data_IF_667908435629
#
_entry.id   IF_667908435629
#
_cell.length_a   1.000
_cell.length_b   1.000
_cell.length_c   1.000
_cell.angle_alpha   90.00
_cell.angle_beta   90.00
_cell.angle_gamma   90.00
#
_symmetry.space_group_name_H-M   'P 1'
#
loop_
_entity.id
_entity.type
_entity.pdbx_description
1 polymer ?
#
# COMPACT_ATOMS: atom_id res chain seq x y z
N UNK A 1 -26.60 -39.74 -13.22
CA UNK A 1 -26.95 -38.56 -12.05
C UNK A 1 -25.90 -38.02 -12.39
N UNK A 2 -25.41 -37.45 -13.14
CA UNK A 2 -24.47 -36.19 -13.35
C UNK A 2 -24.46 -34.92 -12.78
N UNK A 3 -23.52 -34.63 -11.57
CA UNK A 3 -23.65 -33.47 -10.68
C UNK A 3 -23.26 -32.35 -11.45
N UNK A 4 -24.33 -31.50 -11.63
CA UNK A 4 -23.93 -30.21 -12.48
C UNK A 4 -23.03 -29.21 -11.99
N UNK A 5 -21.84 -29.04 -11.88
CA UNK A 5 -20.97 -27.67 -11.08
C UNK A 5 -21.84 -27.24 -11.23
N UNK A 6 -22.49 -26.01 -10.29
CA UNK A 6 -23.22 -24.87 -10.37
C UNK A 6 -21.86 -23.99 -9.98
N UNK A 7 -21.99 -23.46 -11.27
CA UNK A 7 -21.03 -21.87 -12.05
C UNK A 7 -21.67 -21.25 -10.74
N UNK A 8 -20.32 -20.99 -10.21
CA UNK A 8 -20.90 -20.19 -8.83
C UNK A 8 -20.62 -18.54 -9.60
N UNK A 9 -21.65 -17.50 -9.93
CA UNK A 9 -21.86 -16.32 -9.90
C UNK A 9 -20.44 -15.25 -9.28
N UNK A 10 -19.30 -15.29 -9.94
CA UNK A 10 -18.28 -14.42 -9.86
C UNK A 10 -19.10 -12.79 -9.78
N UNK A 11 -19.75 -12.53 -8.79
CA UNK A 11 -19.98 -11.22 -8.33
C UNK A 11 -18.36 -10.75 -8.21
N UNK A 12 -17.64 -10.26 -8.88
CA UNK A 12 -16.39 -9.98 -8.73
C UNK A 12 -16.28 -9.37 -7.32
N UNK A 13 -15.00 -9.69 -6.59
CA UNK A 13 -15.00 -8.98 -5.06
C UNK A 13 -14.06 -8.15 -5.26
N UNK A 14 -14.90 -7.15 -4.51
CA UNK A 14 -14.41 -5.57 -4.74
C UNK A 14 -13.01 -5.67 -3.92
N UNK A 15 -13.41 -6.30 -2.69
CA UNK A 15 -12.09 -6.46 -1.55
C UNK A 15 -10.98 -5.68 -2.79
N UNK A 16 -9.75 -5.15 -1.33
CA UNK A 16 -8.45 -4.92 -2.14
C UNK A 16 -7.18 -5.50 -1.22
N UNK A 17 -5.99 -5.28 -2.04
CA UNK A 17 -4.66 -5.54 -1.14
C UNK A 17 -4.06 -4.46 -1.46
N UNK A 18 -3.39 -4.03 -0.22
CA UNK A 18 -2.65 -2.42 -0.17
C UNK A 18 -1.11 -2.97 0.48
N UNK A 19 -0.50 -3.04 -0.17
CA UNK A 19 0.81 -2.91 0.16
C UNK A 19 1.43 -1.72 0.73
N UNK A 20 1.44 -1.75 2.26
CA UNK A 20 2.23 -0.28 2.41
C UNK A 20 3.78 -0.52 2.86
N UNK A 21 4.98 0.38 2.29
CA UNK A 21 6.15 -0.10 2.46
C UNK A 21 6.37 0.80 3.17
N UNK A 22 7.42 -0.12 4.09
CA UNK A 22 8.27 0.34 4.99
C UNK A 22 8.93 -0.59 5.69
N UNK A 23 10.29 -0.01 5.07
CA UNK A 23 11.31 -0.52 5.12
C UNK A 23 12.56 -0.32 6.25
N UNK A 24 13.26 -0.67 6.97
CA UNK A 24 14.54 0.37 7.61
C UNK A 24 15.43 1.01 7.07
N UNK A 25 15.29 2.31 7.33
CA UNK A 25 16.38 3.08 6.33
C UNK A 25 15.81 3.44 4.77
N UNK A 26 14.55 3.20 4.18
CA UNK A 26 14.02 3.26 2.97
C UNK A 26 14.65 2.21 2.48
N UNK A 27 14.03 2.78 1.01
CA UNK A 27 14.66 1.71 -0.39
C UNK A 27 15.80 2.96 -1.00
N UNK A 28 16.81 2.27 -1.06
CA UNK A 28 18.11 3.99 -1.50
C UNK A 28 18.73 3.46 -2.68
N UNK A 29 18.52 2.37 -3.38
CA UNK A 29 19.35 1.93 -4.63
C UNK A 29 18.20 2.11 -5.46
N UNK A 30 17.05 2.44 -5.68
CA UNK A 30 16.07 2.87 -6.57
C UNK A 30 16.03 4.41 -6.39
N UNK A 31 16.78 5.12 -6.16
CA UNK A 31 17.09 6.46 -6.32
C UNK A 31 17.37 6.53 -7.40
N UNK A 32 18.20 5.51 -7.88
CA UNK A 32 18.83 5.67 -9.59
C UNK A 32 18.17 5.06 -10.19
N UNK A 33 17.02 6.25 -11.23
CA UNK A 33 16.67 6.18 -12.17
C UNK A 33 17.00 4.96 -13.47
N UNK A 34 18.48 5.16 -13.45
CA UNK A 34 19.21 4.13 -14.22
C UNK A 34 19.39 2.93 -14.25
N UNK A 35 18.88 2.39 -12.35
CA UNK A 35 19.66 1.64 -12.11
C UNK A 35 20.76 1.53 -10.98
N UNK A 36 21.31 0.50 -10.71
CA UNK A 36 22.54 0.77 -9.54
C UNK A 36 23.26 -0.39 -9.87
N UNK A 37 24.73 -1.01 -9.99
CA UNK A 37 25.73 -2.00 -10.33
C UNK A 37 26.69 -2.05 -8.88
N UNK A 38 27.47 -3.26 -8.82
CA UNK A 38 28.55 -3.27 -8.06
C UNK A 38 27.98 -3.28 -6.54
N UNK A 39 26.68 -3.93 -6.36
CA UNK A 39 26.16 -3.18 -4.84
C UNK A 39 26.76 -4.69 -4.43
N UNK A 40 26.96 -4.64 -2.89
CA UNK A 40 28.08 -5.32 -2.17
C UNK A 40 26.71 -6.54 -1.39
N UNK A 41 25.22 -6.42 -1.68
CA UNK A 41 24.54 -6.92 -0.79
C UNK A 41 23.17 -6.96 -2.08
N UNK A 42 22.65 -8.02 -1.77
CA UNK A 42 21.15 -8.49 -2.58
C UNK A 42 20.10 -7.08 -2.58
N UNK A 43 19.40 -6.45 -2.89
CA UNK A 43 18.86 -5.54 -3.18
C UNK A 43 17.44 -5.51 -2.89
N UNK A 44 16.70 -5.34 -2.27
CA UNK A 44 14.74 -5.94 -2.20
C UNK A 44 14.67 -5.60 -3.56
N UNK A 45 13.54 -6.46 -3.72
CA UNK A 45 12.70 -6.69 -5.06
C UNK A 45 11.58 -7.18 -4.75
N UNK A 46 9.98 -6.93 -4.83
CA UNK A 46 8.84 -7.38 -4.79
C UNK A 46 8.70 -7.75 -6.37
N UNK A 47 8.29 -9.23 -6.16
CA UNK A 47 7.85 -9.89 -6.91
C UNK A 47 6.16 -10.25 -7.05
N UNK A 48 5.70 -10.32 -5.97
CA UNK A 48 3.96 -10.94 -5.72
C UNK A 48 3.11 -9.75 -6.44
N UNK A 49 3.46 -9.09 -7.31
CA UNK A 49 1.86 -7.80 -7.64
C UNK A 49 1.04 -8.48 -8.26
N UNK A 50 0.84 -9.49 -8.42
CA UNK A 50 -0.52 -10.40 -8.60
C UNK A 50 -1.01 -10.38 -7.56
N UNK A 51 -0.78 -10.46 -6.17
CA UNK A 51 -1.53 -10.64 -5.21
C UNK A 51 -1.88 -9.49 -4.42
N UNK A 52 -1.37 -7.83 -5.04
CA UNK A 52 -1.74 -6.46 -4.26
C UNK A 52 -1.89 -5.28 -5.24
N UNK A 53 -3.44 -5.04 -5.06
CA UNK A 53 -4.29 -4.05 -5.78
C UNK A 53 -3.07 -2.41 -5.79
N UNK A 54 -2.96 -2.10 -4.21
CA UNK A 54 -2.03 -0.53 -4.22
C UNK A 54 -1.03 -1.15 -3.53
N UNK A 55 0.06 -0.38 -4.22
CA UNK A 55 1.08 -0.61 -3.68
C UNK A 55 1.50 1.62 -3.08
N UNK A 56 1.99 1.00 -1.65
CA UNK A 56 1.92 2.72 -1.12
C UNK A 56 3.54 2.92 -0.99
N UNK A 57 4.33 3.85 -1.09
CA UNK A 57 5.74 4.08 -1.25
C UNK A 57 5.81 4.67 -0.20
N UNK A 58 5.81 4.31 1.26
CA UNK A 58 6.12 5.19 2.18
C UNK A 58 7.24 5.10 2.75
N UNK A 59 7.58 6.55 3.56
CA UNK A 59 8.35 6.61 4.53
C UNK A 59 7.94 8.12 5.41
N UNK A 60 8.73 7.99 6.34
CA UNK A 60 8.44 9.33 7.68
C UNK A 60 9.38 10.60 7.05
N UNK A 61 8.89 10.92 5.41
CA UNK A 61 9.22 12.65 5.39
C UNK A 61 8.45 12.58 4.76
N UNK A 62 7.81 13.92 5.13
CA UNK A 62 6.77 15.59 4.85
C UNK A 62 6.21 14.97 3.49
N UNK A 63 6.47 15.01 2.68
CA UNK A 63 6.21 14.28 1.19
C UNK A 63 7.11 13.06 0.73
N UNK A 64 6.55 12.11 0.14
CA UNK A 64 7.19 11.25 0.11
C UNK A 64 6.82 10.83 -1.30
N UNK A 65 7.50 11.13 -2.40
CA UNK A 65 7.31 10.84 -4.30
C UNK A 65 8.16 9.31 -4.40
N UNK A 66 7.21 8.38 -5.17
CA UNK A 66 7.66 6.90 -5.10
C UNK A 66 8.51 6.93 -6.28
N UNK A 67 9.79 6.17 -6.59
CA UNK A 67 10.31 6.62 -7.23
C UNK A 67 9.81 5.56 -8.57
N UNK A 68 10.43 6.43 -10.09
CA UNK A 68 10.12 5.68 -11.17
C UNK A 68 10.21 4.18 -11.67
N UNK A 69 11.25 3.50 -11.15
CA UNK A 69 11.13 2.40 -10.99
C UNK A 69 10.13 1.29 -10.31
N UNK A 70 9.81 2.10 -9.08
CA UNK A 70 8.47 1.34 -8.85
C UNK A 70 7.04 1.32 -9.05
N UNK A 71 6.92 2.65 -9.88
CA UNK A 71 5.93 3.29 -10.81
C UNK A 71 5.14 2.38 -11.76
N UNK A 72 6.68 2.14 -12.91
CA UNK A 72 7.09 1.44 -13.94
C UNK A 72 6.68 -0.14 -13.64
N UNK A 73 7.01 -0.46 -12.17
CA UNK A 73 7.21 -2.28 -11.43
C UNK A 73 5.65 -2.17 -11.36
N UNK A 74 4.77 -1.50 -10.76
CA UNK A 74 3.33 -1.53 -10.16
C UNK A 74 2.70 -1.54 -11.61
N UNK A 75 2.76 -0.71 -12.14
CA UNK A 75 1.76 -0.70 -13.83
C UNK A 75 1.96 -1.51 -14.35
N UNK A 76 3.13 -1.94 -14.82
CA UNK A 76 3.48 -3.04 -15.92
C UNK A 76 2.22 -4.21 -15.04
N UNK A 77 2.53 -4.84 -13.67
CA UNK A 77 1.80 -5.30 -13.02
C UNK A 77 0.31 -5.40 -13.30
N UNK A 78 -0.50 -4.11 -13.29
CA UNK A 78 -1.64 -3.82 -13.19
C UNK A 78 -2.06 -3.26 -11.25
N UNK A 79 -0.97 -2.98 -10.91
CA UNK A 79 -1.08 -2.40 -8.85
C UNK A 79 -1.19 -0.63 -9.65
N UNK A 80 -1.81 0.28 -8.37
CA UNK A 80 -2.04 1.42 -8.51
C UNK A 80 -1.26 1.77 -7.38
N UNK A 81 -0.20 2.98 -7.76
CA UNK A 81 1.00 3.49 -7.15
C UNK A 81 0.10 4.54 -6.15
N UNK A 82 0.39 5.01 -4.75
CA UNK A 82 0.58 5.66 -4.28
C UNK A 82 2.14 6.67 -3.39
N UNK A 83 2.04 7.93 -3.32
CA UNK A 83 2.93 8.47 -2.30
C UNK A 83 2.43 8.63 -0.89
N UNK A 84 2.88 9.20 -0.22
CA UNK A 84 2.60 9.25 1.16
C UNK A 84 2.74 10.74 1.48
N UNK A 85 1.94 11.85 1.78
CA UNK A 85 1.94 13.16 3.03
C UNK A 85 1.74 12.44 4.02
N UNK A 86 2.64 12.76 5.12
CA UNK A 86 2.68 12.99 6.32
C UNK A 86 3.12 13.97 7.31
N UNK A 87 2.36 14.25 8.55
CA UNK A 87 3.40 14.96 9.43
C UNK A 87 3.07 14.86 10.57
N UNK A 88 3.78 14.35 11.38
CA UNK A 88 3.79 13.93 12.61
C UNK A 88 4.29 14.85 13.97
N UNK A 89 3.83 13.99 15.10
CA UNK A 89 4.04 14.49 16.05
C UNK A 89 3.82 16.13 16.62
N UNK A 90 5.88 17.01 16.32
CA UNK A 90 5.75 17.98 16.54
C UNK A 90 5.63 19.10 15.47
N UNK A 91 5.59 18.66 14.34
CA UNK A 91 5.59 19.66 12.91
C UNK A 91 4.59 20.78 13.19
N UNK A 92 3.95 21.15 14.32
CA UNK A 92 3.23 22.03 14.09
C UNK A 92 2.80 23.40 13.01
N UNK A 93 3.88 24.05 13.10
CA UNK A 93 4.69 24.98 12.28
C UNK A 93 4.37 24.54 10.61
N UNK A 94 5.15 23.45 10.34
CA UNK A 94 4.90 22.82 9.12
C UNK A 94 3.04 22.82 8.95
N UNK A 95 2.56 21.26 9.93
CA UNK A 95 1.16 21.75 9.80
C UNK A 95 0.42 23.07 9.30
N UNK A 96 0.58 24.31 10.39
CA UNK A 96 -0.09 25.44 10.12
C UNK A 96 0.17 26.30 8.73
N UNK A 97 1.63 26.20 8.08
CA UNK A 97 1.72 26.06 6.80
C UNK A 97 0.95 25.56 5.89
N UNK A 98 0.96 24.26 5.84
CA UNK A 98 0.01 23.42 5.30
C UNK A 98 -1.37 23.85 4.86
N UNK A 99 -2.36 23.91 6.08
CA UNK A 99 -3.56 24.37 6.41
C UNK A 99 -3.80 25.73 6.08
N UNK A 100 -2.84 27.05 6.17
CA UNK A 100 -3.23 28.14 5.73
C UNK A 100 -3.25 28.35 4.06
N UNK A 101 -2.47 27.77 3.69
CA UNK A 101 -2.00 27.20 2.25
C UNK A 101 -2.54 25.90 1.24
N UNK A 102 -3.81 25.08 1.91
CA UNK A 102 -4.35 23.98 1.41
C UNK A 102 -4.62 23.71 0.13
N UNK A 103 -5.13 24.61 -0.31
CA UNK A 103 -5.23 24.60 -1.69
C UNK A 103 -4.71 24.71 -2.65
N UNK A 104 -3.32 25.76 -2.60
CA UNK A 104 -2.15 25.37 -3.44
C UNK A 104 -0.92 24.41 -3.00
N UNK A 105 -1.23 23.85 -1.81
CA UNK A 105 -0.55 22.66 -1.53
C UNK A 105 -0.99 21.27 -2.06
N UNK A 106 -2.53 21.22 -2.22
CA UNK A 106 -3.40 20.43 -2.60
C UNK A 106 -2.91 20.19 -4.30
N UNK A 107 -3.55 21.29 -4.55
CA UNK A 107 -2.88 21.19 -6.31
C UNK A 107 -1.72 20.95 -6.61
N UNK A 108 -0.41 21.33 -5.85
CA UNK A 108 1.26 21.14 -6.05
C UNK A 108 1.05 19.23 -6.20
N UNK A 109 0.53 18.89 -4.97
CA UNK A 109 0.60 17.39 -4.92
C UNK A 109 0.36 16.93 -5.86
N UNK A 110 -1.14 17.33 -6.48
CA UNK A 110 -2.00 16.81 -7.29
C UNK A 110 -0.95 16.95 -9.00
N UNK A 111 -0.12 18.00 -8.77
CA UNK A 111 0.91 17.98 -10.37
C UNK A 111 1.76 17.18 -10.24
N UNK A 112 2.30 17.16 -9.00
CA UNK A 112 3.49 16.32 -9.02
C UNK A 112 3.19 14.71 -9.31
N UNK A 113 1.60 14.29 -9.11
CA UNK A 113 1.09 13.17 -9.32
C UNK A 113 0.78 12.67 -10.45
N UNK A 114 0.12 13.83 -11.49
CA UNK A 114 0.14 13.44 -12.65
C UNK A 114 1.36 13.90 -13.69
N UNK A 115 2.40 14.95 -13.51
CA UNK A 115 3.63 14.64 -14.03
C UNK A 115 4.02 13.74 -13.85
N UNK A 116 4.26 12.91 -12.85
CA UNK A 116 5.08 11.72 -12.58
C UNK A 116 3.95 10.03 -12.84
N UNK A 117 2.90 10.36 -12.36
CA UNK A 117 2.03 9.39 -13.36
C UNK A 117 1.45 8.25 -12.04
N UNK A 118 1.83 8.54 -10.72
CA UNK A 118 1.50 7.34 -9.78
C UNK A 118 -0.26 7.54 -9.54
N UNK A 119 -0.62 7.27 -9.01
CA UNK A 119 -2.33 7.01 -8.83
C UNK A 119 -2.87 8.25 -7.74
N UNK A 120 -1.92 8.45 -6.39
CA UNK A 120 -2.25 9.51 -6.22
C UNK A 120 -1.79 9.53 -4.13
N UNK A 121 -2.46 9.57 -3.30
CA UNK A 121 -1.47 10.07 -1.95
C UNK A 121 -2.77 8.42 -0.75
N UNK A 122 -1.72 8.49 0.15
CA UNK A 122 -1.67 8.30 1.27
C UNK A 122 -1.89 9.27 2.12
N UNK A 123 -2.56 9.84 3.15
CA UNK A 123 -2.67 11.06 3.90
C UNK A 123 -2.58 10.38 5.52
N UNK A 124 -1.15 10.80 5.97
CA UNK A 124 -1.07 10.00 7.20
C UNK A 124 -0.94 11.45 8.71
N UNK A 125 -2.21 11.88 9.32
CA UNK A 125 -1.53 13.20 9.51
C UNK A 125 -1.50 12.70 11.49
N UNK A 126 -0.04 12.31 11.76
CA UNK A 126 0.07 11.99 13.24
C UNK A 126 -0.20 12.91 14.45
N UNK A 127 -1.13 14.36 14.28
CA UNK A 127 -0.86 15.30 14.82
C UNK A 127 -2.06 15.27 15.76
N UNK A 128 -1.73 15.34 17.27
CA UNK A 128 -2.23 15.34 18.26
C UNK A 128 -3.19 17.12 19.16
N UNK A 129 -3.61 17.20 19.44
CA UNK A 129 -4.82 18.50 20.29
C UNK A 129 -4.79 19.38 19.05
N UNK A 130 -5.00 19.30 17.79
CA UNK A 130 -5.36 20.29 16.62
C UNK A 130 -7.05 21.25 17.53
N UNK A 131 -6.70 22.60 16.93
CA UNK A 131 -8.15 23.48 17.69
C UNK A 131 -8.99 23.15 16.10
N UNK A 132 -10.02 23.01 16.44
CA UNK A 132 -11.53 23.35 15.36
C UNK A 132 -11.62 23.74 14.20
N UNK A 133 -10.44 24.96 14.01
CA UNK A 133 -10.49 25.63 12.99
C UNK A 133 -8.96 24.67 12.27
N UNK A 134 -8.00 24.27 12.73
CA UNK A 134 -7.21 23.73 11.71
C UNK A 134 -7.75 22.06 11.62
N UNK A 135 -8.96 21.20 12.22
CA UNK A 135 -9.60 20.27 12.01
C UNK A 135 -10.53 20.42 10.36
N UNK A 136 -10.86 21.68 11.10
CA UNK A 136 -11.70 21.68 9.81
C UNK A 136 -10.81 22.63 8.42
N UNK A 137 -9.84 22.92 8.68
CA UNK A 137 -9.15 23.30 7.31
C UNK A 137 -8.42 22.04 6.90
N UNK A 138 -8.26 20.85 7.73
CA UNK A 138 -7.71 19.51 7.61
C UNK A 138 -8.64 18.74 6.87
N UNK A 139 -10.04 18.72 7.12
CA UNK A 139 -11.15 18.17 6.06
C UNK A 139 -10.91 19.14 4.38
N UNK A 140 -10.89 20.23 4.78
CA UNK A 140 -10.78 21.08 3.54
C UNK A 140 -9.84 20.59 2.83
N UNK A 141 -8.54 20.75 3.04
CA UNK A 141 -7.51 20.01 2.34
C UNK A 141 -7.41 18.49 1.72
N UNK A 142 -7.90 17.74 2.76
CA UNK A 142 -8.89 16.59 2.29
C UNK A 142 -9.87 16.22 1.50
N UNK A 143 -10.86 17.12 1.45
CA UNK A 143 -11.50 17.18 0.05
C UNK A 143 -10.89 17.67 -1.51
N UNK A 144 -10.72 18.46 -1.07
CA UNK A 144 -9.73 19.85 -2.51
C UNK A 144 -8.58 18.50 -2.79
N UNK A 145 -7.83 17.91 -2.42
CA UNK A 145 -6.40 16.49 -2.77
C UNK A 145 -7.17 15.54 -3.48
N UNK A 146 -8.82 14.99 -2.62
CA UNK A 146 -9.36 13.76 -3.24
C UNK A 146 -9.93 14.20 -4.66
N UNK A 147 -10.24 15.29 -4.66
CA UNK A 147 -11.35 15.84 -5.97
C UNK A 147 -10.26 16.04 -7.23
N UNK A 148 -9.27 16.26 -7.07
CA UNK A 148 -8.04 16.64 -7.23
C UNK A 148 -7.14 15.16 -8.03
N UNK A 149 -6.85 14.05 -7.31
CA UNK A 149 -6.40 12.78 -7.76
C UNK A 149 -7.43 11.70 -7.21
N UNK A 150 -6.80 10.52 -8.24
CA UNK A 150 -7.48 9.27 -9.05
C UNK A 150 -7.28 8.44 -7.48
N UNK A 151 -6.72 8.86 -6.47
CA UNK A 151 -6.92 7.90 -5.28
C UNK A 151 -6.20 8.54 -3.98
N UNK A 152 -7.23 8.57 -2.74
CA UNK A 152 -6.53 9.29 -1.59
C UNK A 152 -7.28 8.47 -0.78
N UNK A 153 -6.09 8.13 0.13
CA UNK A 153 -6.57 7.44 1.79
C UNK A 153 -6.35 7.96 3.03
N UNK A 154 -7.39 8.10 3.28
CA UNK A 154 -6.85 8.21 5.28
C UNK A 154 -6.51 7.18 6.03
N UNK A 155 -5.28 7.54 6.11
CA UNK A 155 -5.00 6.93 7.65
C UNK A 155 -5.78 7.13 9.01
N UNK A 156 -6.08 6.06 9.60
CA UNK A 156 -6.85 6.34 10.97
C UNK A 156 -6.02 6.93 12.28
N UNK A 157 -5.93 8.39 11.91
CA UNK A 157 -4.72 9.00 13.20
C UNK A 157 -5.73 10.01 13.82
N UNK A 158 -5.38 11.77 13.47
CA UNK A 158 -6.42 12.77 13.86
C UNK A 158 -7.96 12.23 13.78
N UNK A 159 -8.31 12.34 15.00
CA UNK A 159 -10.47 12.72 14.73
C UNK A 159 -10.66 13.70 14.23
N UNK A 160 -12.05 13.67 14.41
CA UNK A 160 -12.86 15.10 14.51
C UNK A 160 -13.11 15.77 15.34
N UNK A 161 -12.13 15.23 16.61
CA UNK A 161 -12.05 16.25 17.63
C UNK A 161 -10.63 16.81 17.57
N UNK A 162 -10.12 16.79 16.87
CA UNK A 162 -8.49 16.75 16.39
C UNK A 162 -7.63 16.13 17.38
N UNK A 163 -7.47 15.39 18.18
CA UNK A 163 -6.91 14.23 19.25
C UNK A 163 -6.66 13.35 17.77
N UNK A 164 -5.14 13.01 18.04
CA UNK A 164 -4.54 11.60 17.91
C UNK A 164 -5.11 10.11 18.18
N UNK A 165 -5.97 9.83 18.16
CA UNK A 165 -6.22 8.42 18.52
C UNK A 165 -6.84 7.58 18.02
N UNK A 166 -5.95 6.32 17.41
CA UNK A 166 -5.91 5.09 16.31
C UNK A 166 -6.96 4.87 16.75
N UNK A 167 -8.55 4.75 16.40
CA UNK A 167 -9.21 4.59 16.57
C UNK A 167 -9.57 2.36 16.10
N UNK A 168 -8.84 2.02 15.57
CA UNK A 168 -8.97 0.50 14.89
C UNK A 168 -9.87 0.08 14.28
N UNK A 169 -10.94 1.27 14.09
CA UNK A 169 -12.45 1.09 13.38
C UNK A 169 -12.55 2.20 12.82
N UNK A 170 -13.95 2.51 11.96
CA UNK A 170 -14.25 3.42 11.79
C UNK A 170 -15.93 3.80 12.31
N UNK A 171 -15.57 4.86 13.33
CA UNK A 171 -16.18 4.81 13.40
C UNK A 171 -16.92 6.83 13.54
N UNK A 172 -17.57 7.18 14.52
CA UNK A 172 -18.16 8.73 14.42
C UNK A 172 -16.79 9.60 14.20
N UNK A 173 -15.59 9.38 14.93
CA UNK A 173 -14.66 10.16 14.91
C UNK A 173 -13.68 10.33 13.93
N UNK A 174 -13.62 9.18 13.04
CA UNK A 174 -13.14 9.08 11.58
C UNK A 174 -13.66 9.43 10.47
N UNK A 175 -15.39 9.21 10.65
CA UNK A 175 -16.11 8.97 9.11
C UNK A 175 -16.00 10.71 8.39
N UNK A 176 -15.70 11.32 8.97
CA UNK A 176 -15.73 12.56 8.12
C UNK A 176 -14.48 12.46 7.20
N UNK A 177 -13.15 11.98 7.48
CA UNK A 177 -11.95 11.92 6.89
C UNK A 177 -12.58 10.95 5.73
N UNK A 178 -12.72 9.18 5.88
CA UNK A 178 -13.64 8.54 5.78
C UNK A 178 -14.21 9.00 3.88
N UNK A 179 -15.73 9.99 4.16
CA UNK A 179 -16.51 10.20 3.87
C UNK A 179 -15.88 11.31 2.36
N UNK A 180 -14.95 11.93 2.59
CA UNK A 180 -13.78 13.05 2.17
C UNK A 180 -12.86 12.47 1.66
N UNK A 181 -12.53 10.84 1.42
CA UNK A 181 -11.71 10.25 0.98
C UNK A 181 -12.03 8.98 0.03
N UNK A 182 -11.14 8.35 -0.98
CA UNK A 182 -12.00 7.25 -1.62
C UNK A 182 -11.35 6.09 -0.47
N UNK A 183 -11.12 6.24 0.68
CA UNK A 183 -11.01 5.08 1.67
C UNK A 183 -10.50 5.24 2.79
N UNK A 184 -9.96 4.17 3.56
CA UNK A 184 -9.73 4.39 5.52
C UNK A 184 -8.81 3.36 5.50
N UNK A 185 -7.20 3.63 5.57
CA UNK A 185 -6.82 3.03 6.07
C UNK A 185 -6.82 3.00 7.75
N UNK A 186 -7.58 1.48 8.55
CA UNK A 186 -7.59 1.70 9.57
C UNK A 186 -6.66 1.21 10.14
N UNK A 187 -5.95 1.85 11.68
CA UNK A 187 -4.74 1.35 12.50
C UNK A 187 -4.84 -0.38 12.83
N UNK A 188 -3.59 -1.13 13.18
CA UNK A 188 -3.28 -2.70 13.37
C UNK A 188 -3.75 -3.19 14.80
N UNK A 189 -4.10 -2.22 15.37
CA UNK A 189 -4.44 -2.53 16.63
C UNK A 189 -5.95 -2.79 17.33
N UNK A 190 -6.69 -3.67 16.03
CA UNK A 190 -8.25 -4.12 15.73
C UNK A 190 -8.01 -5.12 16.84
N UNK A 191 -9.42 -5.69 17.00
CA UNK A 191 -9.76 -6.66 17.38
C UNK A 191 -11.09 -7.39 16.56
N UNK A 192 -11.37 -8.52 16.78
CA UNK A 192 -13.05 -8.62 16.35
C UNK A 192 -14.11 -7.83 16.06
N UNK A 193 -14.22 -7.51 17.76
CA UNK A 193 -15.38 -6.57 18.15
C UNK A 193 -15.11 -5.19 17.10
N UNK A 194 -13.74 -4.55 16.86
CA UNK A 194 -13.94 -3.44 16.30
C UNK A 194 -14.02 -3.67 14.64
N UNK A 195 -13.93 -5.18 14.09
CA UNK A 195 -14.55 -5.55 12.39
C UNK A 195 -15.62 -5.35 12.52
N UNK A 196 -16.64 -6.03 13.70
CA UNK A 196 -18.30 -6.18 13.78
C UNK A 196 -18.22 -4.17 13.97
N UNK A 197 -18.13 -4.10 14.87
CA UNK A 197 -18.34 -2.36 14.99
C UNK A 197 -18.35 -1.43 13.72
N UNK A 198 -17.16 -1.58 12.96
CA UNK A 198 -17.17 -1.35 11.76
C UNK A 198 -18.10 -1.31 11.00
N UNK A 199 -18.57 -2.59 10.82
CA UNK A 199 -19.33 -3.12 9.70
C UNK A 199 -20.79 -2.64 9.96
N UNK A 200 -21.17 -2.97 11.06
CA UNK A 200 -23.15 -2.08 11.73
C UNK A 200 -22.29 -0.75 11.46
N UNK A 201 -21.62 0.15 11.60
CA UNK A 201 -21.19 1.68 11.67
C UNK A 201 -21.63 1.65 10.26
N UNK A 202 -20.98 1.36 9.09
CA UNK A 202 -21.39 1.33 7.98
C UNK A 202 -23.33 1.01 7.49
N UNK A 203 -23.61 0.23 8.29
CA UNK A 203 -24.95 0.03 8.37
C UNK A 203 -25.96 0.86 8.41
N UNK A 204 -25.33 1.16 9.70
CA UNK A 204 -26.07 2.48 10.34
C UNK A 204 -26.15 4.06 9.29
N UNK A 205 -24.86 4.25 8.73
CA UNK A 205 -25.09 5.12 7.80
C UNK A 205 -25.73 5.52 6.40
N UNK A 206 -25.58 3.46 5.98
CA UNK A 206 -26.34 3.51 4.64
C UNK A 206 -24.75 3.84 3.59
N UNK A 207 -24.20 3.07 4.12
CA UNK A 207 -22.31 2.88 3.24
C UNK A 207 -21.87 1.68 2.94
N UNK A 208 -22.89 0.79 2.68
CA UNK A 208 -22.76 -0.78 2.86
C UNK A 208 -21.58 -1.00 1.83
N UNK A 209 -22.09 -0.04 0.38
CA UNK A 209 -21.43 -0.18 -0.90
C UNK A 209 -19.77 -0.05 -0.83
N UNK A 210 -19.54 1.10 0.56
CA UNK A 210 -18.41 1.34 0.41
C UNK A 210 -17.26 0.38 1.53
N UNK A 211 -17.88 -0.37 1.68
CA UNK A 211 -17.08 -1.67 2.45
C UNK A 211 -15.58 -2.25 2.19
N UNK A 212 -15.61 -2.15 0.74
CA UNK A 212 -14.09 -2.28 0.11
C UNK A 212 -13.14 -1.08 0.44
N UNK A 213 -13.80 0.35 0.60
CA UNK A 213 -13.15 1.41 1.00
C UNK A 213 -11.99 1.12 2.37
N UNK A 214 -13.28 0.39 2.97
CA UNK A 214 -11.94 0.26 4.69
C UNK A 214 -10.96 -0.65 4.34
N UNK A 215 -9.91 -0.37 4.75
CA UNK A 215 -8.87 -1.17 4.82
C UNK A 215 -8.11 -1.37 6.35
N UNK A 216 -7.96 -2.42 6.32
CA UNK A 216 -7.93 -3.14 7.79
C UNK A 216 -6.54 -3.52 7.92
N UNK A 217 -6.02 -2.46 8.42
CA UNK A 217 -4.41 -2.54 9.13
C UNK A 217 -3.85 -3.95 9.28
N UNK A 218 -2.48 -4.49 8.59
CA UNK A 218 -2.00 -5.79 9.28
C UNK A 218 -0.51 -5.16 9.33
N UNK A 219 0.41 -5.22 10.62
CA UNK A 219 1.32 -4.83 10.43
C UNK A 219 2.27 -6.05 10.75
N UNK A 220 3.03 -6.15 10.01
CA UNK A 220 3.98 -7.64 9.39
C UNK A 220 5.41 -7.95 10.31
N UNK A 221 5.11 -6.74 11.37
CA UNK A 221 6.41 -6.77 12.36
C UNK A 221 5.40 -6.88 13.66
N UNK A 222 4.04 -7.27 13.73
CA UNK A 222 2.76 -7.77 14.80
C UNK A 222 3.06 -6.77 16.16
N UNK A 223 3.56 -5.83 15.91
CA UNK A 223 3.26 -4.21 16.78
C UNK A 223 1.54 -4.02 17.07
N UNK A 224 1.35 -5.11 18.02
CA UNK A 224 -0.40 -5.29 18.54
C UNK A 224 -1.46 -5.80 17.35
N UNK A 225 -0.95 -6.47 16.42
CA UNK A 225 -1.97 -7.22 15.19
C UNK A 225 -2.41 -8.76 15.67
N UNK A 226 -3.34 -8.92 15.62
CA UNK A 226 -3.98 -10.53 15.70
C UNK A 226 -2.59 -11.15 14.63
N UNK A 227 -2.27 -12.42 15.80
CA UNK A 227 -1.55 -12.95 14.95
C UNK A 227 0.04 -12.85 15.40
N UNK A 228 0.54 -11.63 15.68
CA UNK A 228 1.81 -11.30 16.36
C UNK A 228 2.59 -11.10 14.90
N UNK A 229 2.25 -10.68 13.45
CA UNK A 229 3.34 -10.23 12.55
C UNK A 229 3.99 -12.13 12.15
N UNK A 230 4.64 -11.45 10.87
CA UNK A 230 5.63 -12.21 10.76
C UNK A 230 4.90 -13.39 9.75
N UNK A 231 5.13 -14.62 9.80
CA UNK A 231 4.83 -15.75 9.30
C UNK A 231 2.99 -15.87 9.93
N UNK A 232 2.94 -15.70 11.03
CA UNK A 232 1.49 -15.50 11.66
C UNK A 232 0.61 -14.44 10.53
N UNK A 233 0.98 -13.49 10.11
CA UNK A 233 0.20 -12.43 9.46
C UNK A 233 -1.24 -12.96 9.05
N UNK A 234 -1.00 -13.83 8.42
CA UNK A 234 -2.29 -14.68 7.66
C UNK A 234 -3.46 -14.93 9.33
N UNK A 235 -3.54 -14.94 10.26
CA UNK A 235 -3.87 -15.15 11.12
C UNK A 235 -5.02 -13.75 11.30
N UNK A 236 -4.53 -12.63 10.97
CA UNK A 236 -5.21 -11.51 10.78
C UNK A 236 -6.01 -11.37 9.76
N UNK A 237 -5.53 -11.58 8.35
CA UNK A 237 -6.47 -12.26 6.97
C UNK A 237 -7.79 -12.77 7.26
N UNK A 238 -7.10 -13.69 7.94
CA UNK A 238 -8.65 -15.19 8.55
C UNK A 238 -9.25 -14.34 9.01
N UNK A 239 -8.90 -13.13 10.07
CA UNK A 239 -9.92 -12.69 10.87
C UNK A 239 -10.86 -11.49 9.74
N UNK A 240 -10.48 -11.23 9.18
CA UNK A 240 -10.57 -10.29 8.29
C UNK A 240 -11.83 -10.59 6.95
N UNK A 241 -11.30 -11.79 6.62
CA UNK A 241 -12.11 -12.82 5.58
C UNK A 241 -13.64 -12.45 5.57
N UNK A 242 -14.51 -12.23 6.45
CA UNK A 242 -15.93 -12.57 7.01
C UNK A 242 -16.57 -10.73 6.61
N UNK A 243 -15.70 -10.03 6.47
CA UNK A 243 -16.28 -9.00 6.72
C UNK A 243 -16.20 -8.03 5.67
N UNK A 244 -15.88 -8.12 3.97
CA UNK A 244 -15.92 -7.82 3.20
C UNK A 244 -15.19 -6.59 3.19
N UNK A 245 -14.21 -6.24 3.94
CA UNK A 245 -12.94 -5.57 4.05
C UNK A 245 -11.78 -5.63 3.34
N UNK A 246 -11.35 -4.16 2.92
CA UNK A 246 -9.95 -4.46 2.01
C UNK A 246 -8.72 -4.73 3.27
N UNK A 247 -7.38 -5.41 2.71
CA UNK A 247 -6.36 -4.91 3.54
C UNK A 247 -5.58 -4.11 3.29
N UNK A 248 -5.17 -3.80 4.20
CA UNK A 248 -4.05 -3.11 4.45
C UNK A 248 -2.46 -3.79 5.11
N UNK A 249 -1.40 -4.10 4.26
CA UNK A 249 -0.12 -4.71 4.68
C UNK A 249 1.20 -3.90 4.82
N UNK A 250 1.18 -3.84 6.20
CA UNK A 250 2.19 -2.52 6.58
C UNK A 250 3.59 -3.64 6.78
N UNK A 251 4.62 -2.55 6.15
CA UNK A 251 5.99 -3.10 6.61
C UNK A 251 6.39 -4.76 5.81
N UNK A 252 5.72 -5.35 4.60
CA UNK A 252 5.75 -6.72 4.18
C UNK A 252 7.33 -6.75 4.32
N UNK A 253 8.66 -5.51 4.09
CA UNK A 253 9.81 -5.65 3.85
C UNK A 253 10.38 -6.71 4.93
N UNK A 254 9.52 -6.80 6.22
CA UNK A 254 10.03 -7.47 7.44
C UNK A 254 10.56 -8.51 6.77
N UNK A 255 9.91 -9.39 5.41
CA UNK A 255 11.00 -10.63 4.58
C UNK A 255 12.44 -10.48 4.62
N UNK A 256 12.35 -9.72 4.18
CA UNK A 256 13.85 -9.43 3.83
C UNK A 256 14.96 -8.66 4.75
N UNK A 257 14.14 -7.56 5.97
CA UNK A 257 15.06 -7.47 7.44
C UNK A 257 15.20 -8.61 7.65
N UNK A 258 14.33 -9.39 8.36
CA UNK A 258 14.60 -10.38 9.07
C UNK A 258 14.97 -11.78 8.50
N UNK A 259 15.95 -11.43 7.14
CA UNK A 259 16.55 -12.33 6.19
C UNK A 259 18.06 -12.75 6.73
N UNK A 260 18.34 -14.05 6.98
CA UNK A 260 19.75 -14.59 7.31
C UNK A 260 19.99 -15.23 6.08
N UNK A 261 21.30 -15.53 6.24
CA UNK A 261 22.55 -16.89 5.44
C UNK A 261 21.23 -18.53 5.52
N UNK A 262 20.60 -18.82 6.86
CA UNK A 262 20.10 -19.59 6.97
C UNK A 262 18.61 -19.77 6.13
N UNK A 263 18.18 -18.46 6.09
CA UNK A 263 16.57 -18.30 5.80
C UNK A 263 16.62 -16.66 4.77
N UNK A 264 17.27 -17.36 3.92
CA UNK A 264 17.29 -16.47 2.24
C UNK A 264 16.15 -15.80 2.24
N UNK A 265 16.20 -14.31 1.42
CA UNK A 265 15.05 -13.54 1.61
C UNK A 265 14.02 -14.19 0.57
N UNK A 266 14.55 -14.70 -0.15
CA UNK A 266 13.71 -15.31 -1.45
C UNK A 266 12.88 -16.24 -0.84
N UNK A 267 13.41 -17.86 0.14
CA UNK A 267 12.73 -18.41 1.00
C UNK A 267 11.41 -17.91 1.90
N UNK A 268 11.95 -16.93 2.57
CA UNK A 268 11.18 -16.15 4.10
C UNK A 268 9.88 -15.84 2.56
N UNK A 269 10.15 -14.28 1.47
CA UNK A 269 9.67 -13.99 0.74
C UNK A 269 8.06 -15.16 -0.01
N UNK A 270 8.67 -15.86 0.21
CA UNK A 270 8.12 -17.01 -0.72
C UNK A 270 6.66 -18.07 0.23
N UNK A 271 7.50 -17.90 1.29
CA UNK A 271 6.61 -18.93 2.40
C UNK A 271 5.54 -17.66 3.50
N UNK A 272 5.95 -16.43 3.18
CA UNK A 272 5.03 -15.52 3.87
C UNK A 272 3.88 -15.23 3.13
N UNK A 273 4.30 -15.20 1.53
CA UNK A 273 3.10 -14.68 0.30
C UNK A 273 2.31 -15.57 0.46
N UNK A 274 3.21 -17.08 0.59
CA UNK A 274 1.97 -18.20 0.08
C UNK A 274 0.72 -18.51 1.53
N UNK A 275 1.03 -18.08 2.79
CA UNK A 275 0.06 -18.35 3.80
C UNK A 275 -1.10 -17.34 3.95
N UNK A 276 -0.61 -16.02 2.59
CA UNK A 276 -0.98 -15.22 2.81
C UNK A 276 -2.34 -14.60 1.72
N UNK A 277 -1.50 -15.54 0.54
CA UNK A 277 -2.63 -15.85 -1.16
C UNK A 277 -3.95 -16.53 -0.62
N UNK A 278 -4.27 -17.37 0.53
CA UNK A 278 -5.42 -17.75 0.26
C UNK A 278 -6.61 -16.98 0.89
N UNK A 279 -6.06 -15.61 1.57
CA UNK A 279 -7.14 -14.48 1.48
C UNK A 279 -7.04 -13.33 0.52
N UNK A 280 -6.17 -13.30 -0.12
CA UNK A 280 -5.86 -12.45 -0.98
C UNK A 280 -6.60 -12.60 -2.54
N UNK A 281 -6.82 -11.35 -3.24
CA UNK A 281 -7.64 -11.24 -4.43
C UNK A 281 -6.21 -11.62 -4.97
N UNK A 282 -6.48 -12.92 -6.25
CA UNK A 282 -5.48 -12.68 -7.70
C UNK A 282 -5.84 -12.23 -8.43
N UNK A 283 -5.21 -11.35 -8.99
CA UNK A 283 -5.52 -10.82 -10.11
C UNK A 283 -4.67 -11.54 -11.52
N UNK A 284 -5.17 -11.19 -12.59
CA UNK A 284 -4.34 -12.09 -14.24
C UNK A 284 -3.52 -11.00 -14.65
N UNK A 285 -2.62 -11.25 -15.41
CA UNK A 285 -2.17 -10.29 -16.26
C UNK A 285 -2.87 -9.26 -17.09
N UNK A 286 -2.82 -7.77 -16.58
CA UNK A 286 -3.89 -6.66 -17.28
C UNK A 286 -2.53 -6.32 -18.65
N UNK A 287 -3.24 -7.24 -19.86
CA UNK A 287 -2.95 -6.47 -21.37
C UNK A 287 -3.51 -5.96 -21.99
N UNK A 288 -3.27 -5.13 -22.81
CA UNK A 288 -4.32 -4.56 -24.24
C UNK A 288 -4.38 -5.92 -24.88
N UNK A 289 -5.69 -5.70 -25.60
CA UNK A 289 -5.85 -6.23 -26.95
C UNK A 289 -4.89 -6.46 -27.94
N UNK A 290 -4.15 -4.95 -27.92
CA UNK A 290 -2.44 -5.33 -28.46
C UNK A 290 -1.45 -6.37 -28.41
N UNK A 291 -1.46 -5.71 -26.81
CA UNK A 291 -0.23 -6.84 -26.48
C UNK A 291 -0.29 -8.30 -26.11
N UNK A 292 -1.75 -8.58 -26.02
CA UNK A 292 -2.34 -9.86 -26.52
C UNK A 292 -1.97 -10.61 -27.49
N UNK A 293 -2.40 -9.73 -28.67
CA UNK A 293 -1.97 -9.93 -30.12
C UNK A 293 -0.16 -10.45 -30.73
N UNK A 294 0.68 -9.68 -29.82
CA UNK A 294 1.87 -9.98 -29.43
C UNK A 294 2.18 -11.26 -29.16
N UNK A 295 1.69 -11.43 -28.24
CA UNK A 295 1.98 -12.62 -27.31
C UNK A 295 2.99 -12.01 -26.26
N UNK A 296 2.73 -13.24 -25.04
CA UNK A 296 3.65 -13.01 -23.96
C UNK A 296 5.14 -13.44 -24.18
N UNK A 297 6.31 -12.68 -23.93
CA UNK A 297 7.62 -12.94 -24.11
C UNK A 297 8.36 -12.83 -22.24
N UNK A 298 8.88 -13.67 -21.93
CA UNK A 298 9.16 -13.30 -20.54
C UNK A 298 10.41 -14.36 -20.18
N UNK A 299 11.60 -13.76 -19.87
CA UNK A 299 12.52 -13.89 -19.50
C UNK A 299 12.92 -14.04 -17.90
N UNK A 300 11.99 -13.96 -16.71
CA UNK A 300 11.65 -14.16 -15.89
C UNK A 300 12.64 -12.80 -14.70
N UNK A 301 12.80 -12.01 -15.57
CA UNK A 301 13.51 -10.96 -14.87
C UNK A 301 12.88 -10.01 -13.62
N UNK A 302 13.42 -10.40 -12.42
CA UNK A 302 12.57 -9.73 -11.47
C UNK A 302 13.35 -8.22 -10.86
N UNK A 303 13.99 -7.71 -12.04
CA UNK A 303 14.81 -6.19 -12.11
C UNK A 303 16.11 -6.31 -11.07
N UNK A 304 16.58 -7.13 -10.27
CA UNK A 304 18.04 -7.53 -9.91
C UNK A 304 18.25 -8.83 -10.22
N UNK A 305 19.54 -8.84 -10.08
CA UNK A 305 20.54 -9.94 -10.14
C UNK A 305 21.97 -10.15 -10.01
N UNK A 306 22.94 -11.17 -9.77
CA UNK A 306 24.15 -11.30 -9.65
C UNK A 306 25.11 -11.15 -11.19
N UNK A 307 24.46 -11.34 -12.11
CA UNK A 307 25.50 -11.68 -13.96
C UNK A 307 23.94 -11.20 -14.45
N UNK A 308 24.39 -10.25 -15.26
CA UNK A 308 23.64 -10.29 -16.69
C UNK A 308 23.88 -10.88 -17.88
N UNK A 309 23.21 -11.87 -17.97
CA UNK A 309 23.21 -13.27 -18.92
C UNK A 309 22.99 -12.48 -20.88
N UNK A 310 24.18 -11.74 -21.13
CA UNK A 310 23.85 -11.46 -22.36
C UNK A 310 25.29 -12.21 -23.46
N UNK A 311 24.74 -12.98 -23.24
CA UNK A 311 25.65 -14.03 -24.17
C UNK A 311 27.12 -14.32 -24.35
N UNK A 312 27.59 -13.52 -23.06
CA UNK A 312 28.83 -13.39 -23.12
C UNK A 312 29.28 -13.39 -21.95
N UNK A 313 30.36 -14.42 -21.41
CA UNK A 313 30.92 -14.69 -20.10
C UNK A 313 30.60 -13.43 -19.31
N UNK A 314 29.90 -13.22 -17.83
CA UNK A 314 30.92 -12.07 -17.16
C UNK A 314 30.56 -12.27 -15.72
N UNK A 315 31.82 -12.17 -15.75
CA UNK A 315 32.34 -12.75 -14.24
C UNK A 315 32.26 -11.97 -13.19
N UNK A 316 30.62 -11.38 -13.04
CA UNK A 316 30.21 -10.66 -11.75
C UNK A 316 30.06 -11.25 -10.66
N UNK A 317 30.34 -11.15 -9.67
CA UNK A 317 30.39 -11.70 -7.74
C UNK A 317 29.20 -10.25 -7.50
N UNK A 318 29.01 -9.47 -8.12
CA UNK A 318 28.06 -8.44 -7.73
C UNK A 318 27.15 -8.22 -7.62
N UNK A 319 26.15 -7.27 -6.84
CA UNK A 319 24.54 -7.00 -7.59
C UNK A 319 24.38 -6.03 -8.62
N UNK A 320 23.70 -6.00 -8.94
CA UNK A 320 22.95 -5.30 -10.18
C UNK A 320 21.20 -5.02 -9.62
N UNK A 321 20.66 -4.15 -9.86
CA UNK A 321 19.67 -3.30 -9.63
C UNK A 321 18.91 -2.43 -10.35
N UNK A 322 18.06 -2.98 -11.03
CA UNK A 322 17.51 -1.88 -12.14
C UNK A 322 15.67 -2.48 -12.08
N UNK A 323 14.95 -1.97 -11.58
CA UNK A 323 13.57 -2.21 -12.02
C UNK A 323 12.83 -1.72 -13.16
N UNK A 324 13.32 -0.95 -14.15
CA UNK A 324 12.70 -1.03 -15.69
C UNK A 324 13.03 -2.52 -16.15
N UNK A 325 14.12 -3.41 -15.53
CA UNK A 325 14.11 -4.69 -16.17
C UNK A 325 13.02 -5.63 -16.08
N UNK A 326 12.10 -4.88 -14.78
CA UNK A 326 11.29 -6.25 -14.25
C UNK A 326 10.50 -6.94 -15.57
N UNK A 327 10.34 -8.07 -15.19
CA UNK A 327 9.21 -7.84 -16.47
C UNK A 327 7.51 -8.82 -15.50
N UNK A 328 6.52 -9.04 -15.90
CA UNK A 328 5.41 -9.57 -15.26
C UNK A 328 5.53 -10.81 -14.36
#
# INVERSE_FOLDING_TARGET
MTKKKKRISSQESKKKSLFCHDMKGGYLEDRFINGVKDLNKEPYQFSHWSLIDIFVYFSHSFITIPPLGWINAAHKNGSAVLGTIIIEGHEFDLLSTVLDCYELFAERCASIQKLLGFEGWLLNFEMDKLTQTQVSRLLSFTNKITSLCPIVIWYDSVTIEGKLDWRNQLDSHNYEFFKATHGIYLNYGWSEKHLRETKEFLISRGDENRESDVYVGVDIFGRGCPGGGGFNSYVALEMIAPYNFSLALFAPAWTYECSSQEETFFDREYRFWDKLRPFLRIRGIQMSNQELKRGLEMSFNSGCGRELNTTTKSDFVQWWFDLRRMEI
#
